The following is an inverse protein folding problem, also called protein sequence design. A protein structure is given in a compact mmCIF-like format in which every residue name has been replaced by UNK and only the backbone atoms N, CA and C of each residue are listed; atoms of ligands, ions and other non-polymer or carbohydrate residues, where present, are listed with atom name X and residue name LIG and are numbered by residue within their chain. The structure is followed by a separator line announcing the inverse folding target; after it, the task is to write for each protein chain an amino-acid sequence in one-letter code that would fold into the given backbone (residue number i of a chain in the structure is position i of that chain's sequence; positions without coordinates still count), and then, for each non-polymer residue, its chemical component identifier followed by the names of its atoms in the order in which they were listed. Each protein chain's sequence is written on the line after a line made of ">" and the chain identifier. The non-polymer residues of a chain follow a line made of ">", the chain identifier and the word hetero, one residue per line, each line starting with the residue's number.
data_IF_089624363588
#
_entry.id   IF_089624363588
#
_cell.length_a   1.000
_cell.length_b   1.000
_cell.length_c   1.000
_cell.angle_alpha   90.00
_cell.angle_beta   90.00
_cell.angle_gamma   90.00
#
_symmetry.space_group_name_H-M   'P 1'
#
loop_
_entity.id
_entity.type
_entity.pdbx_description
1 polymer ?
#
# COMPACT_ATOMS: atom_id res chain seq x y z
N UNK A 1 -24.24 10.64 -5.93
CA UNK A 1 -24.04 10.17 -4.72
C UNK A 1 -21.98 10.91 -4.01
N UNK A 2 -22.16 11.47 -3.36
CA UNK A 2 -20.09 11.80 -2.82
C UNK A 2 -19.71 11.13 -1.77
N UNK A 3 -18.96 10.67 -2.25
CA UNK A 3 -18.05 9.63 -1.51
C UNK A 3 -17.70 9.50 -0.10
N UNK A 4 -17.69 9.04 0.44
CA UNK A 4 -17.19 9.97 2.13
C UNK A 4 -16.02 9.59 2.39
N UNK A 5 -15.61 10.35 3.36
CA UNK A 5 -14.09 10.28 3.79
C UNK A 5 -12.95 9.53 3.41
N UNK A 6 -14.34 8.00 4.51
CA UNK A 6 -13.03 6.95 4.09
C UNK A 6 -13.14 6.27 2.81
N UNK A 7 -13.93 6.19 2.16
CA UNK A 7 -14.25 5.90 0.80
C UNK A 7 -12.78 6.66 -0.51
N UNK A 8 -12.96 7.86 -0.08
CA UNK A 8 -11.89 8.40 -0.48
C UNK A 8 -10.69 8.37 -0.08
N UNK A 9 -10.36 8.23 0.78
CA UNK A 9 -9.27 8.11 1.66
C UNK A 9 -8.98 6.35 0.86
N UNK A 10 -9.74 5.64 0.99
CA UNK A 10 -9.20 3.75 0.49
C UNK A 10 -8.80 3.89 -1.16
N UNK A 11 -9.96 4.85 -1.76
CA UNK A 11 -9.76 4.88 -3.44
C UNK A 11 -8.02 5.78 -3.56
N UNK A 12 -8.01 7.08 -3.26
CA UNK A 12 -6.57 7.76 -3.02
C UNK A 12 -5.66 6.79 -2.60
N UNK A 13 -5.18 5.76 -1.62
CA UNK A 13 -4.76 4.64 -0.95
C UNK A 13 -4.69 3.89 -2.65
N UNK A 14 -5.51 3.58 -3.04
CA UNK A 14 -5.70 2.50 -3.97
C UNK A 14 -4.87 3.06 -5.22
N UNK A 15 -5.44 4.23 -5.82
CA UNK A 15 -4.73 4.90 -7.16
C UNK A 15 -3.16 5.27 -7.10
N UNK A 16 -2.27 5.09 -5.82
CA UNK A 16 -1.48 5.65 -5.65
C UNK A 16 -0.52 4.11 -5.42
N UNK A 17 -0.94 3.01 -5.40
CA UNK A 17 -0.79 1.85 -5.36
C UNK A 17 -0.56 1.52 -7.23
N UNK A 18 -1.52 1.52 -7.50
CA UNK A 18 -1.33 1.68 -8.80
C UNK A 18 -0.70 2.44 -9.66
N UNK A 19 -0.58 3.40 -9.22
CA UNK A 19 0.85 4.35 -9.68
C UNK A 19 1.97 4.03 -9.31
N UNK A 20 2.36 3.77 -8.26
CA UNK A 20 3.49 2.92 -7.80
C UNK A 20 3.59 1.62 -8.98
N UNK A 21 3.00 0.56 -8.76
CA UNK A 21 3.02 -0.57 -9.54
C UNK A 21 3.14 -0.53 -11.23
N UNK A 22 2.60 0.80 -11.81
CA UNK A 22 2.98 1.03 -13.16
C UNK A 22 4.12 1.69 -13.18
N UNK A 23 4.90 2.28 -12.57
CA UNK A 23 6.03 3.22 -12.59
C UNK A 23 7.29 2.22 -12.49
N UNK A 24 6.91 1.51 -11.38
CA UNK A 24 7.60 0.04 -11.35
C UNK A 24 8.12 -0.61 -12.85
N UNK A 25 7.47 -0.69 -13.55
CA UNK A 25 7.56 -0.87 -15.15
C UNK A 25 8.58 -0.16 -15.89
N UNK A 26 8.40 0.94 -15.29
CA UNK A 26 8.55 2.19 -16.64
C UNK A 26 10.16 2.38 -16.52
N UNK A 27 11.51 2.19 -17.34
CA UNK A 27 12.58 2.43 -17.40
C UNK A 27 12.66 3.99 -17.41
N UNK A 28 13.84 4.07 -16.39
CA UNK A 28 14.51 5.85 -16.05
C UNK A 28 13.52 6.37 -14.91
N UNK A 29 12.53 5.86 -14.42
CA UNK A 29 11.67 6.15 -13.33
C UNK A 29 11.99 5.03 -12.57
N UNK A 30 12.22 3.66 -12.96
CA UNK A 30 13.12 2.66 -12.09
C UNK A 30 14.30 2.60 -12.92
N UNK A 31 15.72 3.05 -11.91
CA UNK A 31 17.05 2.77 -12.11
C UNK A 31 17.33 1.45 -12.52
N UNK A 32 18.74 0.73 -12.89
CA UNK A 32 19.04 -0.48 -13.38
C UNK A 32 17.82 -1.06 -13.91
N UNK A 33 16.70 -0.98 -14.40
CA UNK A 33 15.42 -1.23 -15.08
C UNK A 33 15.82 -3.05 -15.46
N UNK A 34 17.07 -3.06 -16.39
CA UNK A 34 17.57 -4.00 -16.91
C UNK A 34 18.21 -5.35 -16.09
N UNK A 35 18.41 -4.88 -14.33
CA UNK A 35 18.37 -5.93 -13.52
C UNK A 35 17.15 -6.63 -12.92
N UNK A 36 15.98 -5.91 -13.33
CA UNK A 36 14.87 -6.26 -12.65
C UNK A 36 14.44 -7.41 -13.30
N UNK A 37 14.64 -8.59 -11.88
CA UNK A 37 14.01 -10.04 -11.74
C UNK A 37 12.35 -10.29 -11.28
N UNK A 38 12.02 -11.62 -11.76
CA UNK A 38 10.83 -11.88 -11.36
C UNK A 38 10.82 -11.79 -9.79
N UNK A 39 11.49 -12.18 -8.79
CA UNK A 39 11.08 -12.12 -7.80
C UNK A 39 12.78 -12.54 -7.03
N UNK A 40 13.25 -11.97 -5.56
CA UNK A 40 14.18 -12.27 -4.93
C UNK A 40 14.94 -10.65 -5.07
N UNK A 41 16.01 -11.08 -4.06
CA UNK A 41 17.29 -9.54 -3.59
C UNK A 41 18.10 -9.81 -4.95
N UNK A 42 17.94 -10.44 -6.05
CA UNK A 42 19.10 -10.20 -6.75
C UNK A 42 18.15 -9.19 -8.23
N UNK A 43 16.81 -9.07 -7.61
CA UNK A 43 16.41 -7.84 -8.49
C UNK A 43 17.00 -6.56 -7.69
N UNK A 44 18.07 -5.69 -8.40
CA UNK A 44 18.99 -4.57 -8.36
C UNK A 44 17.86 -3.05 -8.87
N UNK A 45 16.61 -3.30 -9.03
CA UNK A 45 16.22 -2.81 -9.63
C UNK A 45 15.32 -1.43 -8.68
N UNK A 46 15.35 -0.47 -8.71
CA UNK A 46 14.98 0.58 -7.65
C UNK A 46 14.25 1.66 -8.63
N UNK A 47 12.80 1.82 -8.11
CA UNK A 47 11.97 2.65 -7.90
C UNK A 47 12.33 4.29 -7.50
N UNK A 48 12.76 4.87 -8.59
CA UNK A 48 13.14 6.41 -7.84
C UNK A 48 14.40 6.16 -7.49
N UNK A 49 15.14 5.54 -7.92
CA UNK A 49 16.51 5.30 -7.20
C UNK A 49 16.59 4.83 -5.95
N UNK A 50 15.72 4.71 -5.14
CA UNK A 50 15.21 4.21 -3.82
C UNK A 50 14.76 3.32 -3.21
N UNK A 51 13.52 2.73 -4.15
CA UNK A 51 12.91 1.72 -3.20
C UNK A 51 12.89 0.25 -4.33
N UNK A 52 14.07 -1.06 -3.39
CA UNK A 52 13.68 -1.97 -4.57
C UNK A 52 12.68 -2.77 -4.96
N UNK A 53 12.48 -3.04 -6.29
CA UNK A 53 11.37 -3.74 -6.69
C UNK A 53 12.11 -4.92 -7.99
N UNK A 54 10.91 -5.59 -7.98
CA UNK A 54 10.84 -6.56 -8.84
C UNK A 54 9.63 -7.10 -9.77
N UNK A 55 9.02 -7.42 -10.54
CA UNK A 55 7.88 -7.70 -11.31
C UNK A 55 6.62 -8.34 -10.34
N UNK A 56 7.29 -9.30 -9.67
CA UNK A 56 6.27 -9.56 -8.46
C UNK A 56 5.85 -8.40 -7.54
N UNK A 57 6.50 -7.57 -6.92
CA UNK A 57 6.61 -6.96 -6.50
C UNK A 57 5.89 -5.72 -6.82
N UNK A 58 5.99 -5.16 -7.67
CA UNK A 58 5.04 -4.50 -8.90
C UNK A 58 3.61 -4.98 -9.27
N UNK A 59 3.17 -6.43 -9.33
CA UNK A 59 2.35 -6.79 -9.57
C UNK A 59 1.46 -6.70 -8.27
N UNK A 60 2.19 -7.43 -7.07
CA UNK A 60 1.27 -7.06 -5.75
C UNK A 60 1.00 -5.41 -5.57
N UNK A 61 1.73 -4.48 -5.97
CA UNK A 61 0.96 -3.28 -5.78
C UNK A 61 0.05 -3.10 -7.02
N UNK A 62 0.03 -3.29 -8.00
CA UNK A 62 -1.10 -3.61 -9.25
C UNK A 62 -2.34 -4.09 -8.52
N UNK A 63 -2.28 -5.13 -8.20
CA UNK A 63 -3.75 -6.21 -7.20
C UNK A 63 -3.93 -5.35 -6.23
N UNK A 64 -3.20 -4.48 -5.30
CA UNK A 64 -3.46 -3.95 -4.29
C UNK A 64 -4.12 -2.78 -4.70
N UNK A 65 -3.56 -1.88 -5.59
CA UNK A 65 -4.40 -0.63 -6.17
C UNK A 65 -5.86 -1.03 -6.92
N UNK A 66 -5.93 -2.14 -7.57
CA UNK A 66 -7.37 -2.78 -7.94
C UNK A 66 -8.14 -2.92 -6.56
N UNK A 67 -7.89 -3.53 -5.82
CA UNK A 67 -8.51 -4.14 -4.77
C UNK A 67 -8.61 -3.00 -4.14
N UNK A 68 -7.86 -1.69 -3.60
CA UNK A 68 -7.93 -0.69 -3.29
C UNK A 68 -9.31 0.30 -3.89
N UNK A 69 -9.92 0.42 -4.88
CA UNK A 69 -10.18 0.75 -6.00
C UNK A 69 -11.38 0.27 -5.54
N UNK A 70 -11.28 -0.96 -5.99
CA UNK A 70 -12.48 -1.71 -6.12
C UNK A 70 -13.03 -1.96 -4.73
N UNK A 71 -12.35 -1.87 -3.24
CA UNK A 71 -13.37 -1.64 -2.00
C UNK A 71 -13.81 -0.43 -2.07
N UNK A 72 -13.34 0.74 -2.49
CA UNK A 72 -13.43 1.96 -2.57
C UNK A 72 -15.37 2.30 -2.54
N UNK A 73 -16.15 1.55 -3.14
CA UNK A 73 -17.51 1.69 -3.24
C UNK A 73 -18.34 1.63 -2.44
N UNK A 74 -17.93 1.05 -1.37
CA UNK A 74 -18.81 1.05 -0.15
C UNK A 74 -18.11 1.55 1.43
N UNK A 75 -18.37 1.54 2.41
CA UNK A 75 -18.10 2.44 3.70
C UNK A 75 -17.18 1.28 3.89
N UNK A 76 -18.07 0.09 4.41
CA UNK A 76 -17.27 -1.42 4.84
C UNK A 76 -16.00 -1.68 4.19
N UNK A 77 -16.45 -1.64 3.06
CA UNK A 77 -14.77 -2.26 1.94
C UNK A 77 -13.90 -1.44 2.19
N UNK A 78 -13.86 -0.07 2.29
CA UNK A 78 -13.35 0.67 2.05
C UNK A 78 -12.66 0.59 3.56
N UNK A 79 -13.12 0.55 4.65
CA UNK A 79 -12.61 0.71 5.77
C UNK A 79 -11.98 -0.79 6.38
N UNK A 80 -12.33 -1.83 5.80
CA UNK A 80 -11.68 -3.08 5.61
C UNK A 80 -10.09 -3.20 5.05
N UNK A 81 -10.09 -2.75 3.98
CA UNK A 81 -9.27 -2.11 3.08
C UNK A 81 -7.95 -1.93 3.38
N UNK A 82 -8.77 -0.22 4.24
CA UNK A 82 -7.62 0.11 5.18
C UNK A 82 -7.00 -0.43 5.67
N UNK A 83 -7.76 -0.86 7.32
CA UNK A 83 -6.91 -1.56 8.18
C UNK A 83 -6.20 -3.10 7.88
N UNK A 84 -7.40 -3.67 7.08
CA UNK A 84 -6.78 -5.08 6.55
C UNK A 84 -5.38 -4.50 5.63
N UNK A 85 -5.35 -3.94 5.15
CA UNK A 85 -4.46 -3.36 3.87
C UNK A 85 -3.44 -2.94 5.19
N UNK A 86 -3.32 -2.30 6.09
CA UNK A 86 -2.35 -1.65 6.62
C UNK A 86 -1.82 -2.35 7.22
N UNK A 87 -2.40 -3.51 8.04
CA UNK A 87 -2.20 -5.02 9.02
C UNK A 87 -1.07 -5.79 7.99
N UNK A 88 -1.31 -5.69 6.86
CA UNK A 88 -0.31 -6.79 5.70
C UNK A 88 1.08 -5.49 5.65
N UNK A 89 0.96 -4.17 5.87
CA UNK A 89 1.93 -3.88 5.25
C UNK A 89 3.19 -3.56 6.39
N UNK A 90 2.33 -3.75 7.67
CA UNK A 90 3.39 -3.67 8.81
C UNK A 90 3.55 -5.19 9.32
N UNK A 91 3.38 -6.42 8.61
CA UNK A 91 3.62 -7.29 8.47
C UNK A 91 4.97 -7.79 7.46
N UNK A 92 4.98 -6.75 6.23
CA UNK A 92 6.02 -6.64 5.23
C UNK A 92 7.15 -6.20 5.89
N UNK A 93 6.58 -4.76 7.00
CA UNK A 93 7.55 -4.07 7.69
C UNK A 93 8.71 -4.82 8.76
N UNK A 94 7.80 -5.84 9.03
CA UNK A 94 8.09 -6.45 10.03
C UNK A 94 9.02 -8.04 9.53
N UNK A 95 8.87 -8.63 8.09
CA UNK A 95 9.72 -9.35 7.61
C UNK A 95 10.65 -8.42 7.06
N UNK A 96 10.91 -7.27 6.17
CA UNK A 96 12.24 -6.52 6.39
C UNK A 96 13.19 -6.59 7.20
N UNK A 97 12.49 -6.65 8.10
CA UNK A 97 13.37 -5.97 9.46
C UNK A 97 13.84 -7.54 9.94
N UNK A 98 13.38 -8.94 9.56
CA UNK A 98 13.45 -10.48 9.80
C UNK A 98 14.55 -10.93 9.19
N UNK A 99 14.88 -11.10 8.01
CA UNK A 99 15.39 -11.68 6.92
C UNK A 99 16.58 -10.75 6.51
N UNK A 100 17.59 -11.39 6.04
CA UNK A 100 18.66 -10.64 5.97
C UNK A 100 18.50 -10.76 4.20
N UNK A 101 18.56 -9.23 4.00
CA UNK A 101 18.58 -8.69 2.77
C UNK A 101 18.86 -9.00 1.82
N UNK A 102 19.90 -9.66 1.37
CA UNK A 102 21.08 -10.32 0.88
C UNK A 102 20.78 -11.85 0.45
N UNK A 103 19.82 -12.31 1.24
CA UNK A 103 19.59 -13.47 0.73
C UNK A 103 18.27 -14.42 -0.04
N UNK A 104 18.40 -15.44 -0.23
CA UNK A 104 17.00 -15.50 -0.76
C UNK A 104 15.62 -15.46 0.04
N UNK A 105 15.81 -15.61 1.62
CA UNK A 105 14.71 -14.74 1.91
C UNK A 105 14.05 -13.47 1.92
N UNK A 106 14.69 -12.68 0.92
CA UNK A 106 14.37 -11.57 0.63
C UNK A 106 13.76 -12.15 -0.82
N UNK A 107 12.43 -12.91 -1.00
CA UNK A 107 11.49 -13.06 -2.27
C UNK A 107 10.78 -12.10 -2.81
N UNK A 108 10.83 -11.18 -1.75
CA UNK A 108 10.02 -9.87 -2.46
C UNK A 108 11.17 -9.03 -2.21
N UNK A 109 11.75 -8.11 -3.28
CA UNK A 109 13.02 -7.48 -3.02
C UNK A 109 12.33 -6.04 -1.97
N UNK A 110 12.80 -6.11 -0.48
CA UNK A 110 12.82 -4.88 0.13
C UNK A 110 14.08 -4.71 0.66
N UNK A 111 14.52 -3.43 0.60
CA UNK A 111 15.59 -2.50 1.42
C UNK A 111 15.01 -1.56 2.46
N UNK A 112 16.25 -0.93 2.92
CA UNK A 112 16.12 -0.34 4.26
C UNK A 112 14.83 0.97 3.96
N UNK A 113 14.78 1.45 2.69
CA UNK A 113 13.67 2.41 2.76
C UNK A 113 12.39 1.73 2.51
N UNK A 114 12.18 0.64 1.64
CA UNK A 114 10.87 0.04 1.66
C UNK A 114 10.45 -0.58 3.24
N UNK A 115 11.21 -1.08 3.90
CA UNK A 115 10.95 -0.90 5.56
C UNK A 115 10.01 -0.01 5.92
N UNK A 116 10.70 1.40 5.79
CA UNK A 116 9.69 2.13 6.70
C UNK A 116 9.08 2.86 5.30
N UNK A 117 8.78 2.79 4.41
CA UNK A 117 7.66 3.13 3.52
C UNK A 117 6.52 2.30 4.17
N UNK A 118 6.99 0.58 4.26
CA UNK A 118 5.61 -0.62 4.85
C UNK A 118 5.24 0.20 6.18
N UNK A 119 6.22 0.69 7.07
CA UNK A 119 6.10 1.22 8.52
C UNK A 119 4.93 2.06 8.24
N UNK A 120 4.92 3.58 7.79
CA UNK A 120 4.76 4.59 7.76
C UNK A 120 3.21 4.38 6.91
N UNK A 121 3.24 3.84 5.49
CA UNK A 121 2.73 3.42 5.35
C UNK A 121 1.15 2.65 5.67
N UNK A 122 1.64 1.32 6.62
CA UNK A 122 0.48 0.52 7.33
C UNK A 122 -0.02 1.28 8.90
N UNK A 123 0.91 2.19 9.08
CA UNK A 123 0.29 2.40 10.31
C UNK A 123 -0.76 3.71 9.71
N UNK A 124 -0.52 4.81 8.74
CA UNK A 124 -1.13 5.28 8.05
C UNK A 124 -2.51 4.72 7.62
N UNK A 125 -2.83 4.19 6.81
CA UNK A 125 -3.69 3.18 6.31
C UNK A 125 -4.66 2.65 7.93
N UNK A 126 -3.91 2.38 8.83
CA UNK A 126 -5.08 1.66 9.93
C UNK A 126 -6.07 3.20 10.16
N UNK A 127 -4.67 4.30 10.75
CA UNK A 127 -5.00 5.41 11.40
C UNK A 127 -6.43 6.08 10.22
N UNK A 128 -6.23 6.13 9.03
CA UNK A 128 -7.37 6.72 8.20
C UNK A 128 -8.77 5.83 8.52
N UNK A 129 -8.24 3.80 8.47
CA UNK A 129 -9.52 3.27 8.50
C UNK A 129 -10.21 3.41 9.85
N UNK A 130 -9.84 3.97 11.06
CA UNK A 130 -10.19 4.01 12.02
C UNK A 130 -10.89 5.80 12.13
N UNK A 131 -9.93 6.76 12.11
CA UNK A 131 -10.56 7.97 11.95
C UNK A 131 -11.23 8.60 11.19
N UNK A 132 -11.88 8.14 10.13
CA UNK A 132 -12.56 8.60 8.86
C UNK A 132 -13.63 7.76 9.25
N UNK A 133 -13.78 6.56 9.91
CA UNK A 133 -14.91 5.67 9.86
C UNK A 133 -15.66 6.58 10.86
N UNK A 134 -15.16 6.62 12.54
CA UNK A 134 -15.43 7.60 13.24
C UNK A 134 -16.67 8.55 12.90
N UNK A 135 -15.97 9.43 12.63
CA UNK A 135 -16.60 10.74 12.56
C UNK A 135 -17.48 10.89 11.47
N UNK A 136 -17.70 10.31 10.41
CA UNK A 136 -19.40 9.27 9.77
C UNK A 136 -20.10 9.19 10.94
N UNK A 137 -20.09 8.58 11.96
CA UNK A 137 -20.76 7.91 13.19
C UNK A 137 -21.13 9.20 14.12
N UNK A 138 -20.81 10.31 14.37
CA UNK A 138 -20.88 11.07 14.74
C UNK A 138 -21.80 12.57 14.10
N UNK A 139 -21.42 12.45 12.97
CA UNK A 139 -22.32 13.47 12.26
C UNK A 139 -24.13 13.22 12.25
N UNK A 140 -24.34 11.79 11.99
CA UNK A 140 -25.53 11.18 12.04
C UNK A 140 -26.36 11.51 13.21
N UNK A 141 -25.81 11.75 14.25
CA UNK A 141 -26.55 12.16 16.16
C UNK A 141 -26.81 13.14 15.78
N UNK A 142 -28.55 13.68 15.03
CA UNK A 142 -29.18 14.72 15.55
C UNK A 142 -30.13 14.21 16.64
N UNK A 143 -30.02 15.11 17.55
CA UNK A 143 -30.95 15.11 19.08
C UNK A 143 -32.12 15.35 18.42
N UNK A 144 -33.11 14.59 18.74
CA UNK A 144 -34.04 14.59 18.37
C UNK A 144 -35.22 16.07 18.46
N UNK A 145 -36.15 16.58 18.44
CA UNK A 145 -36.94 17.64 18.71
C UNK A 145 -38.91 16.28 19.12
N UNK A 146 -38.61 16.52 20.44
CA UNK A 146 -40.14 16.05 20.97
C UNK A 146 -40.88 17.06 20.00
#
# INVERSE_FOLDING_TARGET
>A
MTRTPVQTAALAVGVVFLLVGILGFIPGITTNYDTMTFAGHESEALLLGIFEVSILHNIVHLLFGVAGVAMARTVGAARSYLIGGGIIYLVLWLYGLIIDKDSSANFVPVNSADDWLHFVLGVGMIALGYLLTRRTTTHRAVPGTR
#
